data_IF_716124336077
#
_entry.id   IF_716124336077
#
_cell.length_a   1.000
_cell.length_b   1.000
_cell.length_c   1.000
_cell.angle_alpha   90.00
_cell.angle_beta   90.00
_cell.angle_gamma   90.00
#
_symmetry.space_group_name_H-M   'P 1'
#
loop_
_entity.id
_entity.type
_entity.pdbx_description
1 polymer ?
#
# COMPACT_ATOMS: atom_id res chain seq x y z
N UNK A 1 9.97 -1.79 -8.55
CA UNK A 1 9.06 -0.25 -8.88
C UNK A 1 8.46 -0.21 -10.08
N UNK A 2 7.07 -0.76 -9.95
CA UNK A 2 6.11 -0.71 -11.24
C UNK A 2 5.12 -0.33 -10.78
N UNK A 3 4.16 1.16 -10.83
CA UNK A 3 4.16 2.10 -11.40
C UNK A 3 3.84 3.05 -10.53
N UNK A 4 4.44 3.85 -9.47
CA UNK A 4 4.42 5.25 -8.94
C UNK A 4 4.37 6.03 -9.30
N UNK A 5 4.63 6.74 -10.61
CA UNK A 5 5.28 7.63 -11.29
C UNK A 5 4.90 7.91 -12.56
N UNK A 6 4.02 7.00 -13.18
CA UNK A 6 3.32 7.65 -14.67
C UNK A 6 2.11 7.67 -14.54
N UNK A 7 1.23 7.72 -13.62
CA UNK A 7 -0.07 8.11 -14.06
C UNK A 7 -0.23 8.29 -12.44
N UNK A 8 -0.28 10.09 -12.76
CA UNK A 8 -1.27 10.89 -11.34
C UNK A 8 -2.89 10.14 -11.64
N UNK A 9 -3.37 9.25 -10.62
CA UNK A 9 -4.49 8.62 -10.26
C UNK A 9 -5.18 10.19 -9.72
N UNK A 10 -6.15 10.25 -9.91
CA UNK A 10 -7.00 11.54 -9.25
C UNK A 10 -6.93 10.93 -7.45
N UNK A 11 -7.09 11.87 -6.65
CA UNK A 11 -7.00 11.17 -5.28
C UNK A 11 -8.73 10.61 -5.51
N UNK A 12 -9.55 10.65 -5.63
CA UNK A 12 -10.74 10.15 -5.96
C UNK A 12 -10.76 8.53 -6.55
N UNK A 13 -9.21 8.09 -7.51
CA UNK A 13 -9.27 6.68 -7.20
C UNK A 13 -8.59 5.98 -6.60
N UNK A 14 -7.86 6.85 -5.86
CA UNK A 14 -7.19 6.29 -4.49
C UNK A 14 -7.96 5.95 -3.85
N UNK A 15 -8.93 6.91 -3.01
CA UNK A 15 -9.72 6.53 -2.10
C UNK A 15 -11.04 5.26 -2.74
N UNK A 16 -11.53 5.45 -3.58
CA UNK A 16 -11.99 4.17 -4.36
C UNK A 16 -11.36 3.32 -4.48
N UNK A 17 -9.96 2.77 -4.63
CA UNK A 17 -8.96 1.40 -4.53
C UNK A 17 -8.95 1.24 -3.07
N UNK A 18 -9.29 2.32 -1.92
CA UNK A 18 -9.26 1.88 -0.67
C UNK A 18 -10.69 1.40 -0.10
N UNK A 19 -11.90 1.89 -0.47
CA UNK A 19 -12.91 1.79 -0.34
C UNK A 19 -13.46 0.15 -0.72
N UNK A 20 -13.07 0.12 -1.80
CA UNK A 20 -13.20 -1.16 -2.81
C UNK A 20 -14.68 -1.33 -2.83
N UNK A 21 -15.61 -0.28 -3.02
CA UNK A 21 -16.69 0.03 -3.43
C UNK A 21 -17.02 -0.76 -4.67
N UNK A 22 -18.16 -1.67 -5.25
CA UNK A 22 -18.35 -2.32 -6.55
C UNK A 22 -18.68 -1.02 -7.44
N UNK A 23 -19.16 -0.58 -6.94
CA UNK A 23 -19.91 0.77 -7.45
C UNK A 23 -19.34 1.47 -8.28
N UNK A 24 -18.12 1.55 -7.63
CA UNK A 24 -16.78 2.41 -8.15
C UNK A 24 -16.13 1.69 -9.72
N UNK A 25 -16.34 1.06 -9.72
CA UNK A 25 -15.52 -0.26 -10.99
C UNK A 25 -16.16 -0.73 -11.59
N UNK A 26 -15.98 -1.66 -12.54
CA UNK A 26 -16.25 -1.94 -13.63
C UNK A 26 -16.62 -3.81 -12.79
N UNK A 27 -17.45 -4.48 -13.19
CA UNK A 27 -17.67 -5.64 -12.38
C UNK A 27 -16.59 -6.39 -12.37
N UNK A 28 -15.75 -6.48 -13.64
CA UNK A 28 -14.63 -7.55 -13.84
C UNK A 28 -13.39 -6.93 -13.34
N UNK A 29 -13.49 -5.87 -13.63
CA UNK A 29 -12.25 -5.09 -12.70
C UNK A 29 -12.27 -5.11 -10.98
N UNK A 30 -13.34 -4.96 -10.57
CA UNK A 30 -13.56 -5.00 -9.15
C UNK A 30 -13.35 -6.59 -8.46
N UNK A 31 -13.83 -7.36 -9.47
CA UNK A 31 -13.45 -8.97 -8.85
C UNK A 31 -12.03 -9.32 -8.59
N UNK A 32 -11.51 -8.43 -9.70
CA UNK A 32 -9.88 -8.94 -9.59
C UNK A 32 -9.16 -8.40 -8.52
N UNK A 33 -9.69 -7.18 -8.49
CA UNK A 33 -9.09 -6.58 -6.95
C UNK A 33 -9.22 -7.02 -5.75
N UNK A 34 -11.01 -7.60 -5.52
CA UNK A 34 -11.34 -8.00 -4.91
C UNK A 34 -10.57 -9.91 -4.10
N UNK A 35 -10.77 -10.16 -5.31
CA UNK A 35 -9.83 -11.57 -5.74
C UNK A 35 -8.11 -11.23 -4.66
N UNK A 36 -7.16 -9.78 -5.20
CA UNK A 36 -6.57 -9.52 -4.69
C UNK A 36 -6.26 -9.08 -3.29
N UNK A 37 -7.55 -8.52 -2.52
CA UNK A 37 -7.47 -8.02 -1.49
C UNK A 37 -7.79 -9.37 -0.60
N UNK A 38 -8.51 -10.15 -0.73
CA UNK A 38 -8.28 -11.78 0.25
C UNK A 38 -7.28 -12.37 -0.27
N UNK A 39 -6.34 -12.56 -1.04
CA UNK A 39 -5.29 -13.07 -1.22
C UNK A 39 -4.54 -12.39 -0.50
N UNK A 40 -4.36 -11.15 -0.52
CA UNK A 40 -3.43 -10.52 0.55
C UNK A 40 -3.76 -10.67 2.13
N UNK A 41 -5.15 -10.83 2.60
CA UNK A 41 -5.96 -11.63 3.65
C UNK A 41 -5.10 -12.58 4.60
N UNK A 42 -4.89 -13.85 3.25
CA UNK A 42 -5.23 -14.81 3.66
C UNK A 42 -3.18 -15.27 3.82
N UNK A 43 -2.79 -13.90 3.76
CA UNK A 43 -1.28 -14.19 3.95
C UNK A 43 -0.45 -14.75 2.77
N UNK A 44 -1.54 -14.61 1.59
CA UNK A 44 -0.66 -14.72 0.20
C UNK A 44 -1.48 -16.67 -0.13
N UNK A 45 -1.85 -16.87 0.29
CA UNK A 45 -2.91 -18.39 0.06
C UNK A 45 -4.07 -17.94 -0.93
N UNK A 46 -4.11 -18.97 -1.91
CA UNK A 46 -5.05 -19.00 -2.84
C UNK A 46 -6.82 -18.71 -2.01
N UNK A 47 -6.73 -17.80 -2.56
CA UNK A 47 -8.78 -17.20 -1.74
C UNK A 47 -9.52 -18.40 -2.38
N UNK A 48 -10.84 -18.77 -1.29
CA UNK A 48 -11.84 -19.95 -1.62
C UNK A 48 -13.11 -19.21 -1.43
N UNK A 49 -13.94 -20.14 -2.02
CA UNK A 49 -15.83 -19.16 -1.80
C UNK A 49 -15.54 -18.33 -3.40
N UNK A 50 -16.65 -17.58 -3.12
CA UNK A 50 -17.62 -16.98 -3.91
C UNK A 50 -16.47 -16.01 -5.01
N UNK A 51 -15.67 -15.17 -4.24
CA UNK A 51 -14.91 -14.70 -5.22
C UNK A 51 -13.64 -15.14 -6.01
N UNK A 52 -13.79 -16.67 -5.49
CA UNK A 52 -12.62 -17.01 -6.19
C UNK A 52 -13.09 -17.97 -7.42
N UNK A 53 -14.33 -18.67 -7.40
CA UNK A 53 -15.31 -18.53 -8.39
C UNK A 53 -15.82 -17.58 -9.15
N UNK A 54 -16.10 -16.63 -8.63
CA UNK A 54 -16.41 -15.42 -9.75
C UNK A 54 -15.39 -14.99 -10.48
N UNK A 55 -14.17 -15.31 -9.92
CA UNK A 55 -12.36 -14.61 -10.64
C UNK A 55 -12.57 -15.68 -11.67
N UNK A 56 -12.71 -17.00 -11.58
CA UNK A 56 -12.24 -18.15 -12.26
C UNK A 56 -13.69 -17.98 -13.80
N UNK A 57 -14.51 -17.63 -13.16
CA UNK A 57 -15.37 -17.23 -14.64
C UNK A 57 -15.23 -16.19 -15.45
N UNK A 58 -14.89 -15.05 -14.84
CA UNK A 58 -14.40 -13.51 -15.59
C UNK A 58 -13.28 -13.84 -16.08
N UNK A 59 -12.28 -14.31 -16.01
CA UNK A 59 -10.46 -14.57 -15.99
C UNK A 59 -10.22 -16.17 -16.85
N UNK A 60 -9.80 -16.15 -17.78
CA UNK A 60 -9.17 -17.09 -18.57
C UNK A 60 -7.90 -17.67 -17.55
N UNK A 61 -7.83 -18.73 -18.11
CA UNK A 61 -6.33 -19.48 -17.46
C UNK A 61 -4.94 -18.71 -17.21
N UNK A 62 -4.90 -17.70 -18.44
CA UNK A 62 -3.88 -17.29 -18.89
C UNK A 62 -4.00 -15.79 -17.93
N UNK A 63 -5.16 -15.05 -18.01
CA UNK A 63 -4.91 -13.72 -17.59
C UNK A 63 -5.16 -13.83 -15.59
N UNK A 64 -5.95 -15.04 -15.15
CA UNK A 64 -5.21 -15.81 -13.94
C UNK A 64 -4.47 -15.93 -13.43
N UNK A 65 -3.54 -16.37 -14.46
CA UNK A 65 -2.25 -16.51 -14.26
C UNK A 65 -1.25 -15.58 -14.29
N UNK A 66 -1.28 -14.53 -15.20
CA UNK A 66 -0.76 -13.00 -15.06
C UNK A 66 -1.03 -12.19 -13.90
N UNK A 67 -2.70 -12.33 -13.16
CA UNK A 67 -2.75 -11.31 -12.50
C UNK A 67 -2.23 -12.00 -11.38
N UNK A 68 -2.37 -13.00 -10.94
CA UNK A 68 -1.68 -13.99 -9.70
C UNK A 68 -0.18 -13.41 -9.76
N UNK A 69 0.27 -13.48 -11.13
CA UNK A 69 1.87 -13.29 -11.32
C UNK A 69 2.34 -11.51 -10.26
N UNK A 70 1.40 -11.00 -10.92
CA UNK A 70 1.37 -9.24 -10.48
C UNK A 70 1.18 -8.81 -8.93
N UNK A 71 0.38 -9.61 -8.47
CA UNK A 71 -0.30 -9.59 -6.94
C UNK A 71 1.32 -10.42 -6.02
N UNK A 72 2.15 -11.44 -6.53
CA UNK A 72 3.16 -12.16 -5.97
C UNK A 72 4.21 -11.00 -5.93
N UNK A 73 4.18 -9.87 -7.12
CA UNK A 73 5.63 -9.37 -7.21
C UNK A 73 5.42 -8.07 -6.57
N UNK A 74 4.18 -7.79 -6.09
CA UNK A 74 3.88 -6.72 -5.55
C UNK A 74 4.00 -6.55 -4.47
N UNK A 75 3.79 -8.10 -3.68
CA UNK A 75 4.16 -8.33 -2.42
C UNK A 75 5.29 -8.89 -2.33
N UNK A 76 6.22 -9.12 -2.99
CA UNK A 76 7.90 -8.97 -3.02
C UNK A 76 8.33 -7.27 -3.18
N UNK A 77 8.43 -6.88 -3.83
CA UNK A 77 8.54 -5.09 -3.69
C UNK A 77 7.86 -4.49 -2.01
N UNK A 78 6.98 -4.91 -1.93
CA UNK A 78 6.76 -4.77 -0.27
C UNK A 78 7.53 -4.72 0.44
N UNK A 79 7.34 -6.19 0.78
CA UNK A 79 8.90 -6.84 1.62
C UNK A 79 10.17 -6.48 1.53
N UNK A 80 10.69 -6.72 -0.10
CA UNK A 80 12.37 -5.96 -0.67
C UNK A 80 12.09 -4.33 0.22
N UNK A 81 11.26 -3.74 -0.15
CA UNK A 81 11.22 -2.15 0.55
C UNK A 81 10.87 -1.99 1.99
N UNK A 82 10.44 -2.58 2.45
CA UNK A 82 10.80 -2.78 4.07
C UNK A 82 11.75 -3.60 4.86
N UNK A 83 12.08 -4.55 4.04
CA UNK A 83 13.26 -4.93 4.81
C UNK A 83 14.82 -3.80 4.36
N UNK A 84 14.52 -2.93 3.10
CA UNK A 84 15.85 -2.29 2.90
C UNK A 84 16.20 -0.68 3.27
N UNK A 85 14.39 -0.44 4.06
CA UNK A 85 13.84 0.97 4.79
C UNK A 85 14.10 0.36 6.25
N UNK A 86 14.25 -0.64 7.01
CA UNK A 86 14.79 -0.99 8.32
C UNK A 86 16.29 -0.82 8.24
N UNK A 87 17.05 -0.51 7.35
CA UNK A 87 18.73 -0.37 7.49
C UNK A 87 18.74 1.61 7.32
N UNK A 88 18.11 2.47 8.31
CA UNK A 88 18.47 3.57 8.38
C UNK A 88 17.32 4.66 9.63
N UNK A 89 17.11 4.07 11.04
CA UNK A 89 17.24 4.89 11.64
C UNK A 89 18.55 4.88 12.14
N UNK A 90 19.63 6.21 11.66
CA UNK A 90 20.60 6.75 12.44
C UNK A 90 20.28 7.37 13.48
N UNK A 91 20.29 6.67 14.86
CA UNK A 91 19.92 7.63 16.16
C UNK A 91 20.67 8.67 15.75
N UNK A 92 19.74 9.79 15.35
CA UNK A 92 20.46 11.55 15.04
C UNK A 92 20.50 11.56 16.45
N UNK A 93 21.79 11.65 17.05
CA UNK A 93 22.34 12.14 18.57
C UNK A 93 21.99 13.50 18.51
N UNK A 94 21.16 13.93 18.62
CA UNK A 94 20.64 15.28 18.76
C UNK A 94 21.03 15.62 20.54
N UNK A 95 22.34 15.95 20.91
CA UNK A 95 22.25 16.43 22.09
C UNK A 95 23.01 18.13 21.18
N UNK A 96 22.08 18.89 21.15
CA UNK A 96 22.20 19.96 21.11
C UNK A 96 21.98 20.31 22.44
N UNK A 97 22.33 20.44 23.72
CA UNK A 97 22.45 21.59 24.78
C UNK A 97 22.74 22.77 24.14
N UNK A 98 21.37 23.31 23.61
CA UNK A 98 21.64 24.97 24.17
C UNK A 98 21.33 25.62 25.27
N UNK A 99 22.88 26.07 26.04
CA UNK A 99 22.58 26.92 26.79
C UNK A 99 21.92 28.46 26.35
N UNK A 100 21.01 28.94 27.28
CA UNK A 100 20.55 30.28 26.55
C UNK A 100 20.73 30.93 27.94
N UNK A 101 21.56 30.98 28.80
CA UNK A 101 22.18 32.24 29.79
C UNK A 101 21.39 33.47 28.88
N UNK A 102 21.48 34.50 30.21
CA UNK A 102 21.29 35.76 29.74
C UNK A 102 20.68 36.59 29.12
N UNK A 103 19.15 37.29 29.44
CA UNK A 103 18.90 38.58 29.71
C UNK A 103 17.44 38.76 29.30
N UNK A 104 17.17 38.94 30.54
CA UNK A 104 15.83 40.14 30.76
C UNK A 104 16.15 40.76 32.25
N UNK A 105 17.15 41.55 32.32
CA UNK A 105 16.44 42.44 33.61
C UNK A 105 15.01 43.31 33.10
N UNK A 106 13.97 43.85 33.91
CA UNK A 106 12.95 44.29 33.81
C UNK A 106 11.88 44.10 34.99
N UNK A 107 12.13 44.92 36.23
CA UNK A 107 11.37 44.48 37.42
C UNK A 107 9.67 45.76 36.63
N UNK A 108 8.94 45.49 37.12
CA UNK A 108 8.13 46.25 37.94
C UNK A 108 6.94 45.57 38.61
N UNK A 109 6.95 45.92 40.28
CA UNK A 109 6.27 46.42 40.39
C UNK A 109 4.63 46.11 40.19
#
# INVERSE_FOLDING_TARGET
MILGKVTKFSEDVTLNLIELKQENFEYREWIALKYAQEWAFHGGEKPSGKIADEFKKHYSYKERAWIEKIIRIQRLANYSMNLLHKRGWIKSTKKNVCYIGSNQTGNLS
#
